data_IF_981916939008
#
_entry.id   IF_981916939008
#
_cell.length_a   1.000
_cell.length_b   1.000
_cell.length_c   1.000
_cell.angle_alpha   90.00
_cell.angle_beta   90.00
_cell.angle_gamma   90.00
#
_symmetry.space_group_name_H-M   'P 1'
#
loop_
_entity.id
_entity.type
_entity.pdbx_description
1 polymer ?
#
# COMPACT_ATOMS: atom_id res chain seq x y z
N UNK A 1 -2.36 36.57 -21.70
CA UNK A 1 -2.92 35.09 -22.80
C UNK A 1 -2.35 33.63 -22.27
N UNK A 2 -3.30 33.19 -21.65
CA UNK A 2 -3.11 31.75 -21.22
C UNK A 2 -3.08 30.84 -22.07
N UNK A 3 -2.19 30.26 -22.81
CA UNK A 3 -2.11 29.20 -23.71
C UNK A 3 -3.39 28.27 -23.68
N UNK A 4 -3.65 27.28 -24.94
CA UNK A 4 -5.11 26.86 -24.63
C UNK A 4 -5.20 25.15 -23.87
N UNK A 5 -5.71 25.04 -23.04
CA UNK A 5 -5.96 23.79 -21.89
C UNK A 5 -5.52 22.79 -22.86
N UNK A 6 -4.66 22.45 -23.32
CA UNK A 6 -4.37 21.01 -24.07
C UNK A 6 -3.99 19.79 -22.93
N UNK A 7 -5.84 19.15 -23.03
CA UNK A 7 -5.55 18.03 -22.84
C UNK A 7 -4.43 17.13 -22.31
N UNK A 8 -3.42 17.12 -21.20
CA UNK A 8 -2.82 16.15 -21.31
C UNK A 8 -3.47 14.54 -21.30
N UNK A 9 -3.42 13.86 -21.96
CA UNK A 9 -3.41 12.70 -22.03
C UNK A 9 -2.92 11.49 -20.86
N UNK A 10 -3.04 10.93 -20.67
CA UNK A 10 -2.72 10.23 -19.07
C UNK A 10 -1.60 10.23 -18.80
N UNK A 11 -0.67 10.71 -17.90
CA UNK A 11 0.54 10.89 -17.67
C UNK A 11 1.17 9.23 -16.91
N UNK A 12 0.11 8.44 -16.17
CA UNK A 12 0.29 7.60 -15.16
C UNK A 12 -0.32 6.16 -16.50
N UNK A 13 0.12 5.11 -16.42
CA UNK A 13 -0.50 3.90 -16.97
C UNK A 13 -0.43 2.91 -15.30
N UNK A 14 -1.93 3.29 -15.13
CA UNK A 14 -2.07 1.47 -13.66
C UNK A 14 -2.05 0.71 -14.27
N UNK A 15 -1.52 -0.45 -13.93
CA UNK A 15 -1.33 -1.74 -14.19
C UNK A 15 -1.39 -2.83 -13.11
N UNK A 16 -1.78 -3.65 -13.29
CA UNK A 16 -1.93 -4.24 -12.29
C UNK A 16 -1.35 -5.54 -11.83
N UNK A 17 -0.81 -5.76 -10.67
CA UNK A 17 0.24 -6.73 -9.89
C UNK A 17 0.08 -8.21 -11.43
N UNK A 18 -1.10 -8.44 -11.37
CA UNK A 18 -1.42 -10.01 -12.25
C UNK A 18 -1.04 -9.63 -13.74
N UNK A 19 -0.66 -8.38 -14.20
CA UNK A 19 -0.08 -8.31 -15.90
C UNK A 19 0.98 -8.73 -15.71
N UNK A 20 1.77 -8.69 -14.18
CA UNK A 20 3.47 -9.08 -14.20
C UNK A 20 3.83 -10.21 -14.14
N UNK A 21 3.14 -10.72 -12.57
CA UNK A 21 3.44 -12.04 -12.41
C UNK A 21 2.27 -12.53 -12.15
N UNK A 22 1.90 -13.47 -13.16
CA UNK A 22 0.59 -14.24 -13.29
C UNK A 22 0.50 -14.90 -11.54
N UNK A 23 -0.44 -15.51 -10.81
CA UNK A 23 -0.73 -16.31 -10.18
C UNK A 23 -0.13 -17.84 -10.01
N UNK A 24 0.30 -18.49 -11.33
CA UNK A 24 1.01 -19.70 -11.08
C UNK A 24 3.02 -18.93 -11.24
N UNK A 25 3.00 -18.18 -11.30
CA UNK A 25 4.32 -17.62 -11.79
C UNK A 25 5.29 -17.81 -10.28
N UNK A 26 6.37 -18.87 -10.15
CA UNK A 26 7.55 -19.48 -9.28
C UNK A 26 7.54 -18.07 -8.16
N UNK A 27 7.69 -16.47 -8.22
CA UNK A 27 8.13 -16.15 -7.58
C UNK A 27 6.91 -15.49 -6.51
N UNK A 28 5.57 -16.13 -6.68
CA UNK A 28 4.35 -15.95 -5.94
C UNK A 28 4.94 -16.88 -4.92
N UNK A 29 5.40 -17.52 -5.27
CA UNK A 29 5.88 -18.37 -3.16
C UNK A 29 6.88 -17.23 -2.51
N UNK A 30 7.43 -16.65 -2.71
CA UNK A 30 8.33 -15.75 -2.08
C UNK A 30 7.81 -14.69 -1.57
N UNK A 31 6.71 -14.22 -2.29
CA UNK A 31 5.42 -12.77 -2.14
C UNK A 31 4.92 -13.68 -0.39
N UNK A 32 4.56 -14.89 -0.81
CA UNK A 32 3.38 -15.80 0.22
C UNK A 32 4.37 -15.86 1.24
N UNK A 33 5.78 -15.90 0.99
CA UNK A 33 7.11 -16.01 2.53
C UNK A 33 6.69 -14.69 3.36
N UNK A 34 7.26 -13.51 2.22
CA UNK A 34 7.24 -12.13 2.89
C UNK A 34 6.43 -11.76 3.35
N UNK A 35 4.89 -12.12 2.91
CA UNK A 35 3.72 -11.77 3.71
C UNK A 35 3.17 -12.41 4.81
N UNK A 36 3.80 -13.50 5.41
CA UNK A 36 3.78 -14.12 6.84
C UNK A 36 4.43 -13.57 7.20
N UNK A 37 5.78 -13.32 7.03
CA UNK A 37 7.14 -12.82 8.25
C UNK A 37 6.29 -11.44 8.52
N UNK A 38 5.92 -10.39 7.78
CA UNK A 38 5.26 -9.46 7.55
C UNK A 38 3.86 -9.16 8.72
N UNK A 39 2.92 -10.22 8.80
CA UNK A 39 2.21 -10.65 9.42
C UNK A 39 2.58 -11.07 10.47
N UNK A 40 3.47 -11.69 10.86
CA UNK A 40 3.92 -11.56 12.56
C UNK A 40 4.52 -10.35 13.09
N UNK A 41 4.93 -9.72 12.20
CA UNK A 41 5.39 -7.93 12.23
C UNK A 41 4.29 -7.37 12.83
N UNK A 42 3.50 -7.56 11.71
CA UNK A 42 2.32 -6.66 11.76
C UNK A 42 1.56 -5.41 13.28
N UNK A 43 2.11 -6.46 14.36
CA UNK A 43 2.03 -6.02 16.04
C UNK A 43 3.24 -5.03 16.68
N UNK A 44 4.49 -5.20 16.06
CA UNK A 44 5.30 -4.57 16.13
C UNK A 44 5.53 -2.93 15.09
N UNK A 45 5.28 -3.21 13.92
CA UNK A 45 4.98 -2.01 13.58
C UNK A 45 3.45 -0.99 13.89
N UNK A 46 2.07 -2.09 14.38
CA UNK A 46 1.33 -0.91 14.89
C UNK A 46 1.83 -0.09 16.24
N UNK A 47 2.42 -0.59 17.25
CA UNK A 47 3.30 -0.02 18.02
C UNK A 47 4.33 1.05 17.45
N UNK A 48 5.00 1.13 16.90
CA UNK A 48 5.85 2.11 16.15
C UNK A 48 4.91 3.17 15.62
N UNK A 49 3.63 2.89 14.95
CA UNK A 49 3.38 4.01 13.88
C UNK A 49 2.14 4.69 15.28
N UNK A 50 1.86 3.95 16.30
CA UNK A 50 0.91 4.45 17.60
C UNK A 50 2.05 5.93 18.10
N UNK A 51 3.18 5.49 18.11
CA UNK A 51 3.88 6.06 19.26
C UNK A 51 4.50 7.19 18.27
N UNK A 52 4.50 7.72 17.15
CA UNK A 52 5.05 8.77 16.77
C UNK A 52 4.04 9.28 15.77
N UNK A 53 3.15 9.62 15.36
CA UNK A 53 2.05 10.62 14.99
C UNK A 53 1.06 10.15 13.71
N UNK A 54 0.62 9.27 14.01
CA UNK A 54 -1.10 9.20 12.89
C UNK A 54 -2.06 9.89 13.57
N UNK A 55 -2.21 9.62 14.85
CA UNK A 55 -3.24 10.48 15.73
C UNK A 55 -3.88 11.96 15.63
N UNK A 56 -2.59 12.66 14.92
CA UNK A 56 -2.05 14.24 14.56
C UNK A 56 -3.42 14.51 13.14
N UNK A 57 -3.91 13.40 12.47
CA UNK A 57 -3.91 13.99 10.94
C UNK A 57 -5.80 13.74 10.74
N UNK A 58 -6.38 12.73 11.74
CA UNK A 58 -7.93 12.70 11.87
C UNK A 58 -8.72 13.85 12.83
N UNK A 59 -9.80 14.43 12.67
CA UNK A 59 -10.55 15.41 13.43
C UNK A 59 -11.70 13.89 14.75
N UNK A 60 -12.03 13.46 13.67
CA UNK A 60 -13.22 12.21 14.13
C UNK A 60 -12.84 10.87 14.25
N UNK A 61 -11.73 10.76 15.51
CA UNK A 61 -11.89 9.38 15.95
C UNK A 61 -12.09 7.85 15.17
N UNK A 62 -10.68 7.47 15.04
CA UNK A 62 -10.35 6.51 14.75
C UNK A 62 -8.80 5.81 14.31
N UNK A 63 -8.13 5.78 15.22
CA UNK A 63 -6.59 5.95 14.85
C UNK A 63 -6.57 4.47 13.82
N UNK A 64 -6.49 4.79 12.38
CA UNK A 64 -7.01 3.43 11.68
C UNK A 64 -5.64 2.55 12.11
N UNK A 65 -5.22 1.51 12.41
CA UNK A 65 -4.31 0.51 12.90
C UNK A 65 -3.74 0.16 11.43
N UNK A 66 -2.45 0.93 11.63
CA UNK A 66 -1.97 0.06 10.12
C UNK A 66 -1.77 -1.19 9.86
N UNK A 67 -2.75 -1.84 9.42
CA UNK A 67 -3.24 -3.32 8.89
C UNK A 67 -2.03 -3.02 7.53
N UNK A 68 -0.50 -3.19 7.96
CA UNK A 68 0.21 -3.99 6.64
C UNK A 68 -0.11 -4.41 5.68
N UNK A 69 -0.90 -5.47 6.30
CA UNK A 69 -2.09 -6.58 5.77
C UNK A 69 -2.69 -5.61 4.22
N UNK A 70 -2.80 -4.19 4.25
CA UNK A 70 -3.33 -3.53 3.08
C UNK A 70 -2.39 -3.78 1.44
N UNK A 71 -0.82 -3.61 2.01
CA UNK A 71 0.48 -4.03 1.29
C UNK A 71 0.65 -5.60 1.00
N UNK A 72 -0.44 -6.34 1.60
CA UNK A 72 -0.04 -7.75 1.40
C UNK A 72 -1.15 -8.50 0.22
N UNK A 73 -2.65 -7.55 -0.76
CA UNK A 73 -3.52 -8.36 -0.98
C UNK A 73 -2.73 -7.71 -3.12
#
# INVERSE_FOLDING_TARGET
MRGADTFTESLFTLRKLEDFVPADHPLRAIRKMANAALAKMNGLFAGMYEAEGLCQLDEHRLCPYLNVGILIR
#
